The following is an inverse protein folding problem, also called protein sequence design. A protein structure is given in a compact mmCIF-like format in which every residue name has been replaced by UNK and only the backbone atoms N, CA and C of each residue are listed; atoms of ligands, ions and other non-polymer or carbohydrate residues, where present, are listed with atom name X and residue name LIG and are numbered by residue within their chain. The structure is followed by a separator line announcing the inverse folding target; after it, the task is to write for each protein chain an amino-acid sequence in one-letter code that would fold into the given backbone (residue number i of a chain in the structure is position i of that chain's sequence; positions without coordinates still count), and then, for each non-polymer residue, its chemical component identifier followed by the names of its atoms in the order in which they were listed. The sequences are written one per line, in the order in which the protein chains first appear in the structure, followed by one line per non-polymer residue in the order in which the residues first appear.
data_IF_246044684710
#
_entry.id   IF_246044684710
#
_cell.length_a   1.000
_cell.length_b   1.000
_cell.length_c   1.000
_cell.angle_alpha   90.00
_cell.angle_beta   90.00
_cell.angle_gamma   90.00
#
_symmetry.space_group_name_H-M   'P 1'
#
loop_
_entity.id
_entity.type
_entity.pdbx_description
1 polymer ?
#
# COMPACT_ATOMS: atom_id res chain seq x y z
N UNK A 1 13.87 1.39 7.29
CA UNK A 1 15.07 1.78 8.52
C UNK A 1 16.19 1.07 8.55
N UNK A 2 16.24 0.31 9.01
CA UNK A 2 17.41 -0.81 9.08
C UNK A 2 18.23 -1.06 8.20
N UNK A 3 17.71 -1.64 6.78
CA UNK A 3 18.48 -1.60 5.31
C UNK A 3 18.97 0.15 5.27
N UNK A 4 18.39 1.01 5.22
CA UNK A 4 18.66 2.03 4.55
C UNK A 4 20.17 2.77 5.72
N UNK A 5 19.81 2.25 7.33
CA UNK A 5 20.98 2.58 8.12
C UNK A 5 22.20 1.69 8.23
N UNK A 6 22.01 0.29 7.48
CA UNK A 6 22.90 -0.35 6.67
C UNK A 6 23.66 0.39 5.45
N UNK A 7 23.35 0.50 4.26
CA UNK A 7 23.52 1.06 3.38
C UNK A 7 24.24 2.27 3.32
N UNK A 8 23.87 2.95 4.33
CA UNK A 8 24.50 4.50 4.83
C UNK A 8 25.96 4.35 5.77
N UNK A 9 25.63 3.06 6.11
CA UNK A 9 27.06 2.94 7.28
C UNK A 9 26.56 3.78 8.51
N UNK A 10 25.73 3.99 8.86
CA UNK A 10 25.72 4.40 9.59
C UNK A 10 25.12 6.45 10.00
N UNK A 11 25.43 6.94 9.10
CA UNK A 11 25.42 8.09 8.27
C UNK A 11 24.01 8.49 8.25
N UNK A 12 22.56 8.02 7.91
CA UNK A 12 21.53 7.69 7.94
C UNK A 12 21.01 6.82 9.03
N UNK A 13 20.15 7.84 10.56
CA UNK A 13 19.86 6.86 11.34
C UNK A 13 18.32 7.33 11.20
N UNK A 14 17.57 6.63 10.85
CA UNK A 14 16.13 6.33 10.56
C UNK A 14 14.90 6.08 12.40
N UNK A 15 14.90 7.04 12.67
CA UNK A 15 13.89 6.70 13.94
C UNK A 15 12.07 6.40 13.34
N UNK A 16 11.62 5.50 13.53
CA UNK A 16 10.74 5.12 13.61
C UNK A 16 9.86 5.88 14.67
N UNK A 17 8.11 6.08 13.85
CA UNK A 17 7.10 6.74 14.73
C UNK A 17 5.81 5.79 14.36
N UNK A 18 5.20 5.72 15.39
CA UNK A 18 3.95 4.94 15.06
C UNK A 18 3.04 6.36 14.93
N UNK A 19 2.14 6.08 13.92
CA UNK A 19 0.87 7.11 13.86
C UNK A 19 -0.45 6.57 13.78
N UNK A 20 -1.03 6.99 13.62
CA UNK A 20 -2.44 6.77 13.42
C UNK A 20 -3.28 6.43 11.67
N UNK A 21 -2.07 6.21 11.31
CA UNK A 21 -2.02 6.08 9.66
C UNK A 21 -1.50 7.40 8.58
N UNK A 22 -2.17 7.11 7.25
CA UNK A 22 -1.45 8.08 6.10
C UNK A 22 -2.41 9.28 6.03
N UNK A 23 -3.41 9.78 6.64
CA UNK A 23 -4.02 10.74 7.22
C UNK A 23 -3.23 11.56 7.78
N UNK A 24 -2.91 11.00 9.18
CA UNK A 24 -2.20 12.05 10.39
C UNK A 24 -0.50 11.63 9.67
N UNK A 25 0.01 10.85 8.94
CA UNK A 25 1.52 11.18 8.35
C UNK A 25 1.51 12.63 7.44
N UNK A 26 0.37 12.84 6.54
CA UNK A 26 0.15 13.96 5.55
C UNK A 26 -0.21 14.77 6.40
N UNK A 27 -0.80 15.05 7.94
CA UNK A 27 -1.25 16.25 9.22
C UNK A 27 0.16 16.62 9.82
N UNK A 28 0.83 15.69 9.90
CA UNK A 28 2.14 16.21 10.94
C UNK A 28 3.20 16.89 9.88
N UNK A 29 3.12 16.48 8.88
CA UNK A 29 4.08 17.21 7.52
C UNK A 29 3.98 18.93 7.40
N UNK A 30 2.77 19.41 8.15
CA UNK A 30 2.60 20.84 8.32
C UNK A 30 3.33 21.48 9.14
N UNK A 31 3.41 20.41 10.88
CA UNK A 31 4.29 20.80 11.83
C UNK A 31 5.68 20.58 11.75
N UNK A 32 5.82 19.70 11.69
CA UNK A 32 7.26 18.52 11.40
C UNK A 32 8.45 19.48 10.69
N UNK A 33 10.04 19.55 11.26
CA UNK A 33 10.94 20.98 10.80
C UNK A 33 11.94 19.74 10.49
N UNK A 34 13.00 20.23 9.57
CA UNK A 34 14.06 19.42 9.10
C UNK A 34 13.80 18.15 8.65
N UNK A 35 14.52 17.29 8.83
CA UNK A 35 14.68 16.01 8.11
C UNK A 35 13.19 14.84 8.35
N UNK A 36 12.11 15.33 8.11
CA UNK A 36 11.15 14.47 8.57
C UNK A 36 10.44 13.49 7.27
N UNK A 37 10.50 12.12 7.29
CA UNK A 37 9.90 11.49 6.50
C UNK A 37 8.45 10.89 6.71
N UNK A 38 7.56 10.42 5.92
CA UNK A 38 6.28 9.97 5.84
C UNK A 38 6.02 9.50 4.95
N UNK A 39 5.12 8.58 4.81
CA UNK A 39 4.69 7.35 3.80
C UNK A 39 3.31 7.66 3.64
N UNK A 40 2.84 7.79 2.74
CA UNK A 40 0.90 7.91 2.00
C UNK A 40 0.95 7.53 1.07
N UNK A 41 -0.20 7.32 0.34
CA UNK A 41 -0.86 7.21 -0.62
C UNK A 41 -0.60 8.62 -1.48
N UNK A 42 -0.39 8.56 -2.72
CA UNK A 42 -0.45 10.09 -3.46
C UNK A 42 -1.83 10.87 -3.43
N UNK A 43 -2.61 10.30 -3.19
CA UNK A 43 -4.07 10.88 -3.42
C UNK A 43 -4.31 11.73 -2.42
N UNK A 44 -3.71 10.93 -1.23
CA UNK A 44 -3.80 12.04 0.01
C UNK A 44 -2.96 13.02 -0.15
N UNK A 45 -1.87 13.16 -0.74
CA UNK A 45 -0.93 14.44 -0.62
C UNK A 45 -2.11 14.98 -1.68
N UNK A 46 -2.38 14.91 -2.78
CA UNK A 46 -2.99 15.98 -3.72
C UNK A 46 -4.30 16.08 -2.88
N UNK A 47 -5.17 15.36 -1.85
CA UNK A 47 -6.22 16.29 -1.54
C UNK A 47 -5.63 17.41 -0.80
N UNK A 48 -4.57 16.91 0.24
CA UNK A 48 -4.31 17.80 1.05
C UNK A 48 -4.18 18.81 0.36
N UNK A 49 -3.18 19.64 -0.53
CA UNK A 49 -2.63 20.36 -1.56
C UNK A 49 -3.74 21.14 -1.91
N UNK A 50 -5.17 20.44 -2.58
CA UNK A 50 -6.10 21.28 -2.29
C UNK A 50 -7.18 21.78 -1.71
N UNK A 51 -6.81 21.35 -0.23
CA UNK A 51 -7.75 21.75 1.08
C UNK A 51 -9.62 20.78 0.61
N UNK A 52 -8.86 19.44 0.30
CA UNK A 52 -10.41 18.43 0.10
C UNK A 52 -10.40 17.38 1.07
N UNK A 53 -11.66 17.22 0.95
CA UNK A 53 -11.99 15.68 1.87
C UNK A 53 -11.89 16.10 3.20
N UNK A 54 -10.34 14.98 4.04
CA UNK A 54 -10.24 15.62 5.42
C UNK A 54 -9.41 16.21 5.52
N UNK A 55 -8.90 17.08 4.62
CA UNK A 55 -8.45 18.18 4.64
C UNK A 55 -8.77 19.55 4.51
N UNK A 56 -10.19 19.35 4.10
CA UNK A 56 -11.04 20.75 4.06
C UNK A 56 -11.02 21.72 5.11
N UNK A 57 -10.39 21.70 6.33
CA UNK A 57 -10.44 22.23 7.69
C UNK A 57 -9.05 23.01 7.29
N UNK A 58 -8.17 22.39 6.66
CA UNK A 58 -6.71 22.73 6.84
C UNK A 58 -6.62 24.05 5.81
N UNK A 59 -5.29 24.74 6.19
CA UNK A 59 -5.42 25.42 4.79
C UNK A 59 -3.92 24.72 4.09
N UNK A 60 -4.14 24.76 2.38
CA UNK A 60 -3.65 24.21 1.56
C UNK A 60 -2.09 24.37 1.67
N UNK A 61 -1.91 25.77 1.81
CA UNK A 61 -0.85 26.88 2.01
C UNK A 61 0.39 25.65 2.61
N UNK A 62 0.23 25.18 3.47
CA UNK A 62 0.81 24.48 4.50
C UNK A 62 1.63 22.94 3.83
N UNK A 63 0.58 22.36 3.16
CA UNK A 63 1.15 21.69 2.34
C UNK A 63 1.73 21.66 0.97
N UNK A 64 2.08 23.10 0.63
CA UNK A 64 2.58 23.04 -0.44
C UNK A 64 4.62 22.59 -0.46
N UNK A 65 4.71 22.59 0.87
CA UNK A 65 6.01 22.13 0.80
C UNK A 65 6.26 21.06 0.81
N UNK A 66 5.37 20.18 0.82
CA UNK A 66 5.76 18.31 1.14
C UNK A 66 6.38 18.34 -0.37
N UNK A 67 7.23 17.14 -0.77
CA UNK A 67 7.83 16.68 -1.69
C UNK A 67 7.83 14.98 -1.89
N UNK A 68 7.90 15.10 -2.58
CA UNK A 68 8.33 13.22 -2.83
C UNK A 68 9.52 12.70 -3.27
N UNK A 69 9.86 11.29 -2.55
CA UNK A 69 11.14 10.88 -2.68
C UNK A 69 11.28 9.79 -3.47
N UNK A 70 10.71 8.52 -3.19
CA UNK A 70 10.07 7.62 -3.99
C UNK A 70 9.72 6.42 -3.73
N UNK A 71 8.85 5.39 -4.49
CA UNK A 71 7.49 5.09 -4.02
C UNK A 71 7.88 3.78 -3.14
N UNK A 72 7.54 2.85 -2.79
CA UNK A 72 7.29 2.18 -1.74
C UNK A 72 6.26 0.57 -2.14
N UNK A 73 6.44 -0.56 -1.81
CA UNK A 73 5.59 -1.34 -2.27
C UNK A 73 3.82 -0.79 -2.26
N UNK A 74 3.17 -1.23 -2.90
CA UNK A 74 1.86 -0.67 -2.70
C UNK A 74 0.76 -1.54 -2.13
N UNK A 75 -0.65 -0.88 -1.17
CA UNK A 75 -1.50 -1.92 -0.74
C UNK A 75 -2.26 -2.43 -2.03
N UNK A 76 -2.29 -3.42 -2.17
CA UNK A 76 -2.57 -4.63 -2.85
C UNK A 76 -3.92 -5.39 -1.94
N UNK A 77 -5.11 -4.87 -2.30
CA UNK A 77 -6.31 -6.21 -1.77
C UNK A 77 -6.26 -7.55 -1.72
N UNK A 78 -6.40 -7.85 -0.62
CA UNK A 78 -6.73 -9.38 -1.14
C UNK A 78 -7.85 -10.12 -0.22
N UNK A 79 -9.06 -10.59 -1.38
CA UNK A 79 -10.04 -11.25 -0.47
C UNK A 79 -9.88 -12.62 -0.87
N UNK A 80 -9.67 -13.15 1.03
CA UNK A 80 -9.27 -15.29 0.59
C UNK A 80 -10.32 -15.31 1.22
N UNK A 81 -10.56 -16.54 0.65
CA UNK A 81 -11.75 -17.48 1.10
C UNK A 81 -11.41 -19.38 0.82
N UNK A 82 -11.77 -19.48 1.85
CA UNK A 82 -11.57 -21.44 1.20
C UNK A 82 -12.16 -22.01 0.36
N UNK A 83 -11.48 -22.67 -0.22
CA UNK A 83 -12.21 -23.56 -1.44
C UNK A 83 -13.22 -24.10 -1.79
N UNK A 84 -13.54 -24.93 0.20
CA UNK A 84 -14.25 -25.56 0.10
C UNK A 84 -16.05 -24.84 0.58
N UNK A 85 -15.80 -23.28 0.39
CA UNK A 85 -16.77 -22.38 0.85
C UNK A 85 -18.15 -22.33 0.27
N UNK A 86 -17.80 -22.92 -1.51
CA UNK A 86 -18.36 -22.44 -2.65
C UNK A 86 -18.26 -21.62 -3.28
N UNK A 87 -17.78 -20.73 -2.39
CA UNK A 87 -17.53 -18.82 -3.41
C UNK A 87 -16.55 -18.88 -4.06
N UNK A 88 -17.11 -18.87 -5.39
CA UNK A 88 -15.92 -18.19 -6.65
C UNK A 88 -16.06 -17.00 -6.83
N UNK A 89 -16.88 -15.96 -6.65
CA UNK A 89 -16.83 -14.90 -6.86
C UNK A 89 -17.20 -13.94 -5.79
N UNK A 90 -17.42 -12.46 -6.17
CA UNK A 90 -17.73 -11.65 -4.90
C UNK A 90 -19.08 -11.69 -4.79
N UNK A 91 -19.87 -11.61 -5.29
CA UNK A 91 -21.51 -12.21 -5.14
C UNK A 91 -21.89 -13.10 -4.52
N UNK A 92 -20.87 -14.34 -4.51
CA UNK A 92 -21.47 -15.78 -3.52
C UNK A 92 -20.59 -15.24 -2.16
N UNK A 93 -20.48 -14.08 -1.82
CA UNK A 93 -20.03 -13.32 -0.42
C UNK A 93 -21.47 -13.45 0.54
N UNK A 94 -22.30 -13.41 -0.23
CA UNK A 94 -23.81 -13.53 0.17
C UNK A 94 -24.14 -14.57 1.37
N UNK A 95 -24.10 -14.08 2.57
CA UNK A 95 -24.44 -15.15 3.86
C UNK A 95 -23.43 -15.53 4.27
N UNK A 96 -22.04 -15.26 3.55
CA UNK A 96 -20.82 -15.56 4.12
C UNK A 96 -20.02 -14.62 5.56
N UNK A 97 -19.00 -15.29 6.14
CA UNK A 97 -18.13 -14.48 7.42
C UNK A 97 -16.98 -14.11 6.67
N UNK A 98 -16.55 -13.03 6.64
CA UNK A 98 -15.02 -12.35 6.58
C UNK A 98 -14.48 -11.54 7.93
N UNK A 99 -13.44 -12.27 8.10
CA UNK A 99 -12.82 -11.66 9.05
C UNK A 99 -11.66 -10.37 8.37
N UNK A 100 -11.93 -9.26 8.39
CA UNK A 100 -11.40 -7.98 7.92
C UNK A 100 -10.09 -7.06 8.50
N UNK A 101 -9.49 -7.34 9.58
CA UNK A 101 -8.59 -6.66 10.60
C UNK A 101 -9.58 -5.19 10.79
N UNK A 102 -9.40 -5.68 12.81
CA UNK A 102 -9.83 -4.48 13.07
C UNK A 102 -8.88 -2.90 12.09
N UNK A 103 -9.73 -1.59 12.29
CA UNK A 103 -9.17 -0.46 12.10
C UNK A 103 -8.03 -0.39 10.79
N UNK A 104 -7.77 -1.60 9.83
CA UNK A 104 -6.73 -1.67 8.93
C UNK A 104 -7.54 -0.56 7.94
N UNK A 105 -6.53 -0.54 7.36
CA UNK A 105 -6.91 0.23 5.68
C UNK A 105 -7.82 -0.92 4.70
N UNK A 106 -7.33 -2.95 4.51
CA UNK A 106 -8.10 -3.29 4.32
C UNK A 106 -9.45 -3.53 4.52
N UNK A 107 -9.88 -3.52 6.21
CA UNK A 107 -10.98 -3.40 6.80
C UNK A 107 -11.98 -2.29 5.74
N UNK A 108 -11.23 -1.27 5.72
CA UNK A 108 -12.09 0.20 5.11
C UNK A 108 -12.56 -0.20 3.80
N UNK A 109 -11.58 -1.29 3.00
CA UNK A 109 -11.77 -1.12 1.46
C UNK A 109 -13.05 -2.10 1.50
N UNK A 110 -12.77 -3.57 2.46
CA UNK A 110 -13.57 -4.47 2.14
C UNK A 110 -15.36 -4.36 2.67
N UNK A 111 -15.26 -3.47 3.94
CA UNK A 111 -16.58 -2.84 3.89
C UNK A 111 -17.30 -1.97 2.43
N UNK A 112 -16.46 -1.14 1.86
CA UNK A 112 -16.42 -0.18 0.86
C UNK A 112 -17.01 -1.15 -0.20
N UNK A 113 -16.44 -2.04 -0.71
CA UNK A 113 -16.65 -3.19 -1.59
C UNK A 113 -17.69 -3.55 -1.82
N UNK A 114 -18.00 -4.07 -0.34
CA UNK A 114 -19.17 -4.99 -0.26
C UNK A 114 -20.21 -3.90 -0.59
N UNK A 115 -19.87 -2.63 -0.25
CA UNK A 115 -21.27 -1.61 -0.01
C UNK A 115 -21.44 -1.13 -1.99
N UNK A 116 -20.39 -1.16 -2.87
CA UNK A 116 -20.32 -1.19 -3.96
C UNK A 116 -20.71 -2.24 -4.80
N UNK A 117 -20.54 -2.90 -4.75
CA UNK A 117 -21.05 -4.46 -4.87
C UNK A 117 -22.56 -4.94 -4.29
N UNK A 118 -23.06 -4.34 -3.96
CA UNK A 118 -24.32 -4.72 -3.23
C UNK A 118 -24.53 -5.50 -2.11
N UNK A 119 -23.72 -6.01 -1.47
CA UNK A 119 -23.45 -6.79 -1.04
C UNK A 119 -23.29 -6.28 0.94
N UNK A 120 -23.84 -5.04 1.00
CA UNK A 120 -23.57 -4.33 2.42
C UNK A 120 -24.95 -5.30 2.99
N UNK A 121 -24.64 -5.31 4.63
CA UNK A 121 -25.58 -6.43 5.06
C UNK A 121 -25.95 -7.87 4.43
N UNK A 122 -25.54 -7.97 3.90
CA UNK A 122 -25.45 -9.33 3.01
C UNK A 122 -24.15 -10.70 3.68
N UNK A 123 -23.15 -10.09 4.16
CA UNK A 123 -21.77 -10.46 4.49
C UNK A 123 -21.35 -10.19 5.49
N UNK A 124 -21.41 -11.13 6.90
CA UNK A 124 -20.99 -11.04 7.88
C UNK A 124 -19.70 -10.66 8.30
N UNK A 125 -19.17 -9.27 8.47
CA UNK A 125 -17.84 -8.61 8.29
C UNK A 125 -17.39 -8.86 9.88
N UNK A 126 -16.38 -9.42 9.88
CA UNK A 126 -15.55 -9.41 11.79
C UNK A 126 -14.59 -9.00 11.48
N UNK A 127 -14.33 -7.76 12.44
CA UNK A 127 -13.46 -7.01 13.22
C UNK A 127 -13.16 -7.03 14.45
N UNK A 128 -11.82 -8.68 13.54
CA UNK A 128 -10.99 -8.93 14.66
C UNK A 128 -9.29 -8.63 14.24
N UNK A 129 -8.91 -9.16 15.07
CA UNK A 129 -7.22 -9.15 14.62
C UNK A 129 -6.61 -9.64 13.08
N UNK A 130 -5.85 -9.32 12.58
CA UNK A 130 -5.28 -10.37 11.28
C UNK A 130 -4.73 -11.36 11.45
N UNK A 131 -3.83 -11.26 12.75
CA UNK A 131 -2.69 -12.18 13.09
C UNK A 131 -3.49 -13.44 13.29
N UNK A 132 -4.94 -13.53 13.75
CA UNK A 132 -5.89 -15.12 13.84
C UNK A 132 -6.43 -15.00 12.69
N UNK A 133 -6.35 -14.66 11.37
CA UNK A 133 -7.30 -15.07 10.48
C UNK A 133 -6.87 -16.31 9.62
N UNK A 134 -5.75 -16.50 9.55
CA UNK A 134 -5.25 -18.09 9.11
C UNK A 134 -5.82 -19.11 9.94
N UNK A 135 -5.58 -18.72 11.13
CA UNK A 135 -5.84 -20.34 12.12
C UNK A 135 -7.36 -20.13 12.32
N UNK A 136 -8.39 -19.37 12.02
CA UNK A 136 -10.01 -19.03 12.18
C UNK A 136 -10.29 -19.36 10.43
N UNK A 137 -9.60 -19.28 9.42
CA UNK A 137 -10.04 -20.11 8.47
C UNK A 137 -9.78 -21.22 8.12
N UNK A 138 -8.51 -21.42 8.60
CA UNK A 138 -8.73 -23.23 8.56
C UNK A 138 -9.22 -24.26 9.26
N UNK A 139 -9.50 -23.45 11.07
CA UNK A 139 -10.49 -24.33 11.54
C UNK A 139 -11.95 -24.13 11.34
N UNK A 140 -12.08 -23.66 10.22
CA UNK A 140 -13.50 -23.63 9.79
C UNK A 140 -14.67 -22.21 10.64
N UNK A 141 -14.11 -21.67 11.48
CA UNK A 141 -14.53 -20.40 12.14
C UNK A 141 -15.08 -19.03 11.50
N UNK A 142 -14.69 -19.30 10.04
CA UNK A 142 -14.57 -18.05 8.93
C UNK A 142 -14.50 -18.63 7.84
N UNK A 143 -15.71 -18.07 6.71
CA UNK A 143 -15.76 -18.62 5.07
C UNK A 143 -14.28 -17.75 4.56
N UNK A 144 -13.48 -16.62 4.92
CA UNK A 144 -12.76 -16.12 4.40
C UNK A 144 -12.25 -14.92 5.18
N UNK A 145 -11.22 -14.16 4.87
CA UNK A 145 -10.65 -12.77 5.65
C UNK A 145 -10.02 -11.62 4.16
N UNK A 146 -10.44 -10.61 4.66
CA UNK A 146 -9.83 -9.75 3.92
C UNK A 146 -8.27 -9.12 4.26
N UNK A 147 -7.49 -8.75 3.53
CA UNK A 147 -6.17 -8.22 4.20
C UNK A 147 -5.74 -7.26 2.94
N UNK A 148 -5.10 -5.81 3.17
CA UNK A 148 -4.31 -5.46 2.49
C UNK A 148 -3.11 -5.20 2.40
N UNK A 149 -2.24 -5.67 1.39
CA UNK A 149 -0.72 -5.34 1.93
C UNK A 149 0.05 -5.71 0.34
N UNK A 150 1.35 -5.41 0.20
CA UNK A 150 2.41 -5.99 -0.62
C UNK A 150 1.51 -7.46 -1.28
N UNK A 151 2.04 -8.09 -2.51
CA UNK A 151 2.06 -9.19 -2.85
C UNK A 151 3.27 -9.76 -2.99
N UNK A 152 4.03 -10.82 -2.20
CA UNK A 152 3.51 -11.53 -2.20
C UNK A 152 2.78 -11.73 -0.58
N UNK A 153 1.54 -11.37 0.04
CA UNK A 153 0.79 -10.97 1.37
C UNK A 153 1.92 -12.44 2.02
N UNK A 154 2.01 -11.85 3.12
CA UNK A 154 2.85 -12.94 4.10
C UNK A 154 1.22 -14.20 4.92
N UNK A 155 0.40 -13.54 5.25
CA UNK A 155 -1.04 -14.33 5.76
C UNK A 155 -1.46 -15.03 4.97
N UNK A 156 -1.37 -14.36 3.27
CA UNK A 156 -1.91 -15.13 2.10
C UNK A 156 -1.24 -16.57 2.10
N UNK A 157 0.01 -15.81 1.76
CA UNK A 157 1.28 -17.42 2.25
C UNK A 157 1.21 -18.44 2.73
N UNK A 158 0.95 -18.31 4.30
CA UNK A 158 0.77 -18.97 5.17
C UNK A 158 -0.83 -19.61 5.08
N UNK A 159 -1.77 -18.96 4.76
CA UNK A 159 -3.08 -19.82 3.95
C UNK A 159 -2.95 -20.80 3.00
N UNK A 160 -2.52 -20.35 1.81
CA UNK A 160 -2.10 -20.93 1.05
C UNK A 160 -1.00 -22.27 1.21
N UNK A 161 -0.61 -22.26 2.10
CA UNK A 161 0.31 -23.94 2.58
C UNK A 161 -0.47 -24.47 3.83
N UNK A 162 -1.54 -23.20 4.62
CA UNK A 162 -2.41 -24.39 5.59
C UNK A 162 -3.57 -24.75 5.06
N UNK A 163 -3.86 -24.40 4.32
CA UNK A 163 -5.74 -24.82 3.55
C UNK A 163 -5.55 -24.42 1.70
N UNK A 164 -6.53 -25.36 1.60
CA UNK A 164 -7.10 -24.88 0.29
C UNK A 164 -7.92 -23.44 0.27
N UNK A 165 -7.20 -22.45 -0.18
CA UNK A 165 -7.68 -21.18 -0.74
C UNK A 165 -8.21 -21.14 -2.10
N UNK A 166 -8.64 -19.82 -2.09
CA UNK A 166 -9.13 -19.28 -3.19
C UNK A 166 -9.10 -17.55 -3.04
N UNK A 167 -8.59 -16.87 -4.09
CA UNK A 167 -8.26 -15.55 -4.14
C UNK A 167 -9.57 -14.86 -5.10
N UNK A 168 -9.91 -14.39 -4.67
CA UNK A 168 -11.44 -13.65 -5.73
C UNK A 168 -11.01 -12.56 -6.57
N UNK A 169 -11.06 -13.00 -7.50
CA UNK A 169 -10.83 -11.60 -9.00
C UNK A 169 -12.17 -10.77 -9.00
N UNK A 170 -11.48 -9.77 -9.32
CA UNK A 170 -12.91 -8.57 -9.41
C UNK A 170 -12.82 -8.53 -10.89
N UNK A 171 -14.10 -8.41 -11.54
CA UNK A 171 -14.23 -7.72 -12.92
C UNK A 171 -14.00 -6.69 -13.20
N UNK A 172 -14.02 -6.06 -14.55
CA UNK A 172 -13.54 -4.90 -14.99
C UNK A 172 -14.53 -3.80 -14.15
N UNK A 173 -15.59 -4.02 -13.91
CA UNK A 173 -16.71 -3.25 -13.57
C UNK A 173 -16.54 -2.83 -12.43
N UNK A 174 -16.25 -4.11 -11.29
CA UNK A 174 -15.91 -4.13 -9.91
C UNK A 174 -14.71 -3.06 -9.55
N UNK A 175 -13.42 -3.22 -10.45
CA UNK A 175 -12.72 -2.42 -10.43
C UNK A 175 -12.82 -1.07 -10.84
N UNK A 176 -14.22 -0.73 -11.94
CA UNK A 176 -13.90 0.73 -12.12
C UNK A 176 -15.07 1.12 -10.91
N UNK A 177 -15.73 0.53 -10.14
CA UNK A 177 -16.71 1.12 -8.74
C UNK A 177 -15.86 1.20 -8.56
N UNK A 178 -14.72 0.97 -8.14
CA UNK A 178 -13.82 0.93 -6.41
C UNK A 178 -13.04 2.43 -6.68
N UNK A 179 -12.76 3.17 -7.94
CA UNK A 179 -11.91 3.86 -8.46
C UNK A 179 -10.54 3.68 -7.76
N UNK A 180 -9.79 2.38 -8.05
CA UNK A 180 -8.98 2.14 -7.76
C UNK A 180 -7.99 2.07 -8.83
N UNK A 181 -6.79 1.37 -8.58
CA UNK A 181 -6.09 1.13 -9.73
C UNK A 181 -5.68 -0.16 -9.71
N UNK A 182 -6.25 -0.59 -11.17
CA UNK A 182 -6.64 -2.24 -11.19
C UNK A 182 -5.00 -2.57 -11.13
N UNK A 183 -4.71 -3.95 -10.84
CA UNK A 183 -3.79 -4.94 -10.62
C UNK A 183 -3.85 -6.66 -10.58
N UNK A 184 -2.73 -6.79 -11.20
CA UNK A 184 -3.00 -8.33 -11.66
C UNK A 184 -2.01 -8.74 -11.05
N UNK A 185 -2.32 -10.03 -9.98
CA UNK A 185 -1.03 -10.94 -9.32
C UNK A 185 -1.17 -12.06 -9.84
N UNK A 186 0.13 -12.28 -10.45
CA UNK A 186 0.41 -13.89 -11.44
C UNK A 186 -0.12 -14.95 -10.94
N UNK A 187 -0.58 -15.65 -11.96
CA UNK A 187 -0.70 -16.95 -11.41
C UNK A 187 0.15 -17.94 -10.71
N UNK A 188 0.55 -18.59 -9.72
CA UNK A 188 1.44 -19.30 -9.04
C UNK A 188 2.31 -18.35 -7.96
N UNK A 189 1.58 -17.07 -7.99
CA UNK A 189 2.68 -16.27 -6.32
C UNK A 189 2.39 -16.86 -5.41
N UNK A 190 0.97 -17.56 -5.52
CA UNK A 190 0.18 -18.06 -4.33
C UNK A 190 0.41 -19.59 -4.48
N UNK A 191 0.56 -21.16 -3.49
CA UNK A 191 0.75 -21.80 -3.95
C UNK A 191 -0.79 -22.39 -4.08
N UNK A 192 -1.09 -23.19 -5.70
CA UNK A 192 -2.71 -23.80 -5.35
C UNK A 192 -3.44 -23.02 -5.89
N UNK A 193 -2.82 -21.24 -6.61
CA UNK A 193 -3.56 -20.02 -7.09
C UNK A 193 -2.88 -20.59 -8.42
N UNK A 194 -3.60 -20.96 -9.16
CA UNK A 194 -2.75 -21.29 -10.72
C UNK A 194 -3.45 -20.83 -12.09
N UNK A 195 -4.10 -19.63 -11.83
CA UNK A 195 -5.16 -18.14 -12.46
C UNK A 195 -4.47 -16.97 -11.88
N UNK A 196 -4.09 -15.86 -13.03
CA UNK A 196 -4.08 -14.79 -12.53
C UNK A 196 -4.96 -14.36 -11.64
N UNK A 197 -4.88 -13.35 -10.94
CA UNK A 197 -6.00 -12.66 -10.16
C UNK A 197 -6.08 -11.20 -9.88
N UNK A 198 -7.34 -10.76 -10.62
CA UNK A 198 -7.14 -8.92 -10.80
C UNK A 198 -7.68 -8.80 -9.83
N UNK A 199 -7.02 -7.62 -9.13
CA UNK A 199 -7.55 -7.46 -7.85
C UNK A 199 -7.62 -5.52 -7.95
N UNK A 200 -7.38 -4.87 -6.77
CA UNK A 200 -6.87 -3.59 -7.08
C UNK A 200 -5.84 -3.17 -5.98
N UNK A 201 -5.06 -2.08 -6.34
CA UNK A 201 -4.17 -1.72 -5.54
C UNK A 201 -4.43 -0.11 -5.20
N UNK A 202 -3.49 0.06 -4.51
CA UNK A 202 -3.27 1.85 -3.56
C UNK A 202 -1.53 1.60 -3.55
N UNK A 203 -1.08 2.88 -4.82
CA UNK A 203 -0.05 3.22 -4.69
C UNK A 203 0.23 4.09 -3.43
N UNK A 204 1.60 3.81 -2.64
CA UNK A 204 2.14 4.35 -1.50
C UNK A 204 3.38 5.16 -1.99
N UNK A 205 3.76 6.41 -1.71
CA UNK A 205 5.14 6.44 -1.51
C UNK A 205 5.65 7.33 -0.14
N UNK A 206 7.04 7.55 -0.50
CA UNK A 206 7.80 8.18 0.75
C UNK A 206 7.88 9.73 0.17
N UNK A 207 7.92 10.44 1.18
CA UNK A 207 7.76 12.37 1.51
C UNK A 207 8.59 12.60 2.40
N UNK A 208 8.60 13.43 2.35
CA UNK A 208 9.41 15.23 3.18
C UNK A 208 8.91 16.20 3.01
N UNK A 209 9.80 16.72 3.24
CA UNK A 209 9.16 18.49 3.29
C UNK A 209 10.47 19.09 2.45
N UNK A 210 10.28 20.48 1.94
CA UNK A 210 11.43 21.47 1.85
C UNK A 210 12.27 21.88 2.54
N UNK A 211 12.34 21.54 3.78
CA UNK A 211 12.76 21.20 4.76
C UNK A 211 13.65 20.63 5.20
N UNK A 212 13.61 19.37 4.86
CA UNK A 212 14.98 18.87 4.58
C UNK A 212 15.96 18.91 3.73
N UNK A 213 17.27 18.60 4.34
CA UNK A 213 18.38 19.46 3.45
C UNK A 213 18.88 18.03 2.18
N UNK A 214 19.10 18.80 1.19
CA UNK A 214 19.52 18.35 0.06
C UNK A 214 20.12 17.24 -0.01
N UNK A 215 21.20 17.02 0.95
CA UNK A 215 22.26 15.91 0.89
C UNK A 215 21.52 14.82 1.61
N UNK A 216 21.14 14.76 2.62
CA UNK A 216 20.10 13.86 3.30
C UNK A 216 19.22 13.39 2.46
N UNK A 217 18.28 14.46 1.64
CA UNK A 217 17.54 13.34 0.49
C UNK A 217 18.00 12.88 -0.38
N UNK A 218 19.29 13.51 -1.00
CA UNK A 218 19.88 12.37 -2.03
C UNK A 218 20.32 11.37 -1.37
N UNK A 219 20.99 11.34 0.05
CA UNK A 219 21.30 10.17 0.33
C UNK A 219 20.49 9.12 0.54
N UNK A 220 19.61 9.69 1.32
CA UNK A 220 18.32 8.94 1.58
C UNK A 220 17.56 7.71 0.55
N UNK A 221 17.36 8.71 -1.01
CA UNK A 221 17.12 8.04 -2.06
C UNK A 221 18.08 7.32 -2.39
N UNK A 222 19.47 7.54 -2.62
CA UNK A 222 20.25 6.91 -3.55
C UNK A 222 20.02 4.88 -2.14
N UNK A 223 20.19 5.49 -0.98
CA UNK A 223 20.44 4.27 -0.32
C UNK A 223 19.21 3.61 -0.53
N UNK A 224 18.33 4.32 -0.64
CA UNK A 224 16.78 3.28 -0.72
C UNK A 224 17.03 2.33 -2.15
N UNK A 225 17.68 2.73 -3.43
CA UNK A 225 17.40 2.38 -4.75
C UNK A 225 18.79 1.13 -4.66
N UNK A 226 19.80 1.41 -4.31
CA UNK A 226 20.94 0.76 -3.77
C UNK A 226 20.92 -0.46 -3.46
N UNK A 227 19.70 -0.34 -1.82
CA UNK A 227 19.21 -1.28 -1.04
C UNK A 227 17.66 -2.76 -1.77
N UNK A 228 17.76 -2.00 -2.74
CA UNK A 228 16.56 -1.98 -3.43
C UNK A 228 16.60 -4.29 -3.88
N UNK A 229 17.55 -4.17 -4.38
CA UNK A 229 17.70 -5.22 -4.68
C UNK A 229 17.91 -6.85 -3.64
N UNK A 230 18.50 -6.39 -2.26
CA UNK A 230 18.67 -6.78 -1.00
C UNK A 230 17.73 -7.16 -0.44
N UNK A 231 16.37 -6.10 -0.16
CA UNK A 231 15.50 -5.74 -0.30
C UNK A 231 14.45 -7.06 -0.76
N UNK A 232 14.82 -7.09 -1.96
CA UNK A 232 14.01 -7.93 -2.97
C UNK A 232 14.18 -9.51 -2.63
N UNK A 233 15.85 -9.50 -2.16
CA UNK A 233 16.08 -11.58 -1.67
C UNK A 233 14.91 -11.84 -0.50
N UNK A 234 14.88 -10.75 0.67
CA UNK A 234 14.31 -10.74 1.62
C UNK A 234 12.70 -10.84 1.58
N UNK A 235 12.14 -10.16 0.57
CA UNK A 235 10.47 -10.50 -0.03
C UNK A 235 10.35 -9.43 -1.19
N UNK A 236 10.15 -10.56 -1.83
CA UNK A 236 9.26 -10.82 -3.24
C UNK A 236 8.75 -9.34 -3.63
N UNK A 237 8.02 -8.78 -3.07
CA UNK A 237 7.15 -7.55 -3.42
C UNK A 237 8.53 -6.41 -4.01
N UNK A 238 9.14 -6.23 -3.10
CA UNK A 238 10.43 -5.46 -3.86
C UNK A 238 10.59 -4.98 -4.96
N UNK A 239 10.50 -6.01 -5.65
CA UNK A 239 10.90 -6.64 -7.18
C UNK A 239 9.64 -5.49 -7.94
N UNK A 240 8.03 -5.81 -7.63
CA UNK A 240 7.12 -5.03 -8.43
C UNK A 240 7.93 -2.88 -7.99
N UNK A 241 8.47 -3.12 -7.30
CA UNK A 241 9.25 -1.28 -7.69
C UNK A 241 9.74 -1.13 -8.49
N UNK A 242 9.86 0.11 -9.38
CA UNK A 242 10.68 -0.06 -10.18
C UNK A 242 10.48 1.53 -10.28
N UNK A 243 11.13 2.33 -10.85
CA UNK A 243 11.39 3.85 -11.57
C UNK A 243 10.13 4.26 -12.36
N UNK A 244 9.63 3.67 -12.82
CA UNK A 244 8.50 3.61 -13.12
C UNK A 244 6.81 4.33 -13.16
N UNK A 245 7.18 3.62 -11.54
CA UNK A 245 6.10 3.91 -10.39
C UNK A 245 6.32 5.37 -10.04
N UNK A 246 7.55 6.10 -10.55
CA UNK A 246 7.24 7.84 -9.87
C UNK A 246 6.09 8.61 -10.78
N UNK A 247 6.16 8.24 -11.76
CA UNK A 247 4.77 8.24 -12.05
C UNK A 247 3.05 8.76 -11.53
N UNK A 248 3.33 8.05 -10.16
CA UNK A 248 2.33 8.44 -9.31
C UNK A 248 2.19 9.50 -8.45
N UNK A 249 3.54 10.27 -8.40
CA UNK A 249 3.65 10.95 -7.73
C UNK A 249 2.60 12.39 -8.07
N UNK A 250 2.31 13.33 -7.23
CA UNK A 250 1.11 14.04 -7.47
C UNK A 250 2.16 15.61 -6.93
N UNK A 251 2.80 15.42 -6.78
CA UNK A 251 4.32 16.36 -6.06
C UNK A 251 5.12 16.62 -6.41
N UNK A 252 6.15 17.63 -6.67
CA UNK A 252 7.29 17.86 -7.12
C UNK A 252 8.39 16.86 -6.24
N UNK A 253 9.42 16.10 -7.11
CA UNK A 253 10.43 15.36 -5.99
C UNK A 253 10.80 16.69 -4.94
N UNK A 254 11.69 16.12 -4.03
CA UNK A 254 12.62 16.92 -3.80
C UNK A 254 13.78 16.81 -4.11
N UNK A 255 14.67 18.10 -4.25
CA UNK A 255 15.93 18.66 -4.32
C UNK A 255 17.21 17.56 -4.31
N UNK A 256 17.19 16.73 -3.68
CA UNK A 256 17.91 15.50 -3.49
C UNK A 256 17.71 14.63 -4.19
N UNK A 257 16.36 14.17 -3.82
CA UNK A 257 16.36 13.29 -5.21
C UNK A 257 16.15 13.00 -6.49
N UNK A 258 15.76 14.30 -7.23
CA UNK A 258 15.64 15.33 -8.05
C UNK A 258 17.19 14.85 -8.75
N UNK A 259 18.24 15.24 -8.03
CA UNK A 259 19.96 15.07 -8.32
C UNK A 259 20.21 13.71 -8.57
N UNK A 260 19.72 12.59 -7.57
CA UNK A 260 19.88 11.69 -7.40
C UNK A 260 19.33 10.91 -9.48
N UNK A 261 17.87 10.97 -8.98
CA UNK A 261 17.53 10.23 -10.18
C UNK A 261 17.62 11.18 -11.76
N UNK A 262 18.09 12.15 -11.81
CA UNK A 262 19.37 12.89 -12.71
C UNK A 262 20.39 12.50 -13.16
N UNK A 263 21.43 11.73 -12.11
CA UNK A 263 22.61 10.93 -12.02
C UNK A 263 22.44 9.64 -13.02
N UNK A 264 21.35 9.14 -12.21
CA UNK A 264 20.99 7.52 -12.76
C UNK A 264 19.84 7.85 -13.73
N UNK A 265 20.49 9.00 -14.94
CA UNK A 265 19.57 9.34 -16.30
C UNK A 265 17.98 8.76 -16.09
N UNK A 266 17.41 8.60 -15.01
CA UNK A 266 16.30 8.51 -15.20
C UNK A 266 15.31 9.23 -15.84
N UNK A 267 14.14 8.95 -16.95
CA UNK A 267 13.12 9.70 -17.30
C UNK A 267 12.52 9.85 -16.49
N UNK A 268 12.04 11.49 -15.98
CA UNK A 268 11.11 11.73 -15.02
C UNK A 268 9.68 12.36 -15.85
N UNK A 269 8.48 12.11 -15.37
CA UNK A 269 7.23 13.22 -15.54
C UNK A 269 7.61 14.40 -15.64
N UNK A 270 6.99 15.68 -16.30
CA UNK A 270 7.54 17.05 -16.14
C UNK A 270 6.71 17.78 -14.97
N UNK A 271 6.12 16.89 -14.38
CA UNK A 271 5.61 17.32 -12.91
C UNK A 271 5.88 16.96 -11.92
N UNK A 272 7.50 16.41 -12.03
CA UNK A 272 8.09 16.15 -11.03
C UNK A 272 9.31 16.73 -10.96
N UNK A 273 9.51 17.19 -11.88
CA UNK A 273 11.01 18.57 -12.06
C UNK A 273 10.72 19.17 -11.00
#
# INVERSE_FOLDING_TARGET
GEQINKATKGALVLTIEESQGSVQNVKEARKRKGNYVFTTPPVLVKLATKGKAMFSKDKPEEYAKIRSLFPIPFLTMHMVVRADSGVKSYEDLAGKSLLIGKGSFGAKEAKKYMKLFGLKDKVKLIGAELSGAVAALKNGQIDGFATAGSYPAPNVIEAAATAKIRVLSMSDEQIKLTKRDKLIIPAGTYSGIDQDVVTTTLPVGVYTTTEMDEATAYAFTKAFWESKDNLAKQSVWWKAITTDNLSMFKVKLHKGALKYYNEMKVTLPENLK
#
